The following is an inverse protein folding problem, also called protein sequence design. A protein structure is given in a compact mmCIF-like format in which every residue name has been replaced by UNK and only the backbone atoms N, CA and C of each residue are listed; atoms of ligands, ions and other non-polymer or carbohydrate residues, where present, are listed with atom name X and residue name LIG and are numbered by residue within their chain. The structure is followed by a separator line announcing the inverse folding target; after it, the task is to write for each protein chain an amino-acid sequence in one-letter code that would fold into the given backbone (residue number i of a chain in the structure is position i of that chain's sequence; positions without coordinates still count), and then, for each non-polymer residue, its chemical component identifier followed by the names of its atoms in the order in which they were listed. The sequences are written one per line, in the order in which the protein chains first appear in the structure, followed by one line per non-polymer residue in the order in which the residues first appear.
data_IF_981630276113
#
_entry.id   IF_981630276113
#
_cell.length_a   1.000
_cell.length_b   1.000
_cell.length_c   1.000
_cell.angle_alpha   90.00
_cell.angle_beta   90.00
_cell.angle_gamma   90.00
#
_symmetry.space_group_name_H-M   'P 1'
#
loop_
_entity.id
_entity.type
_entity.pdbx_description
1 polymer ?
#
# COMPACT_ATOMS: atom_id res chain seq x y z
N UNK A 1 -16.67 -14.22 -29.01
CA UNK A 1 -17.62 -14.76 -28.40
C UNK A 1 -18.31 -13.08 -28.22
N UNK A 2 -19.49 -12.83 -28.32
CA UNK A 2 -20.29 -11.31 -28.01
C UNK A 2 -20.76 -11.70 -26.86
N UNK A 3 -20.45 -11.18 -25.78
CA UNK A 3 -20.53 -11.15 -24.14
C UNK A 3 -22.26 -10.73 -24.57
N UNK A 4 -23.15 -12.05 -24.25
CA UNK A 4 -24.43 -12.13 -23.39
C UNK A 4 -24.50 -11.27 -22.45
N UNK A 5 -25.42 -9.90 -22.79
CA UNK A 5 -25.70 -9.25 -21.43
C UNK A 5 -26.87 -10.32 -20.44
N UNK A 6 -26.48 -10.98 -19.63
CA UNK A 6 -27.34 -11.65 -19.25
C UNK A 6 -28.41 -10.99 -18.10
N UNK A 7 -29.64 -10.74 -18.71
CA UNK A 7 -30.43 -9.83 -18.14
C UNK A 7 -30.86 -10.96 -17.23
N UNK A 8 -30.55 -10.24 -15.82
CA UNK A 8 -31.05 -10.86 -14.65
C UNK A 8 -32.18 -10.18 -14.35
N UNK A 9 -33.79 -9.72 -14.72
CA UNK A 9 -34.53 -9.34 -14.68
C UNK A 9 -35.47 -10.13 -13.60
N UNK A 10 -34.68 -11.22 -12.43
CA UNK A 10 -35.37 -11.53 -11.40
C UNK A 10 -34.10 -11.96 -10.83
N UNK A 11 -34.88 -12.16 -9.07
CA UNK A 11 -34.15 -13.26 -8.30
C UNK A 11 -33.70 -14.76 -9.02
N UNK A 12 -34.82 -15.57 -9.58
CA UNK A 12 -34.52 -16.34 -9.90
C UNK A 12 -33.80 -16.63 -11.17
N UNK A 13 -34.17 -15.74 -11.90
CA UNK A 13 -33.14 -15.74 -13.18
C UNK A 13 -31.55 -15.98 -12.37
N UNK A 14 -31.33 -14.88 -12.00
CA UNK A 14 -29.86 -15.06 -10.99
C UNK A 14 -29.60 -16.48 -10.81
N UNK A 15 -30.68 -16.95 -9.73
CA UNK A 15 -30.27 -18.23 -8.88
C UNK A 15 -30.13 -19.50 -9.99
N UNK A 16 -30.88 -19.35 -10.80
CA UNK A 16 -31.22 -20.25 -12.16
C UNK A 16 -29.32 -20.39 -12.84
N UNK A 17 -29.31 -19.04 -13.33
CA UNK A 17 -28.31 -19.01 -14.31
C UNK A 17 -26.62 -19.48 -13.23
N UNK A 18 -26.63 -18.94 -12.31
CA UNK A 18 -25.55 -19.84 -10.80
C UNK A 18 -25.35 -21.06 -10.99
N UNK A 19 -26.53 -21.49 -10.97
CA UNK A 19 -27.36 -23.07 -10.45
C UNK A 19 -26.70 -24.14 -11.65
N UNK A 20 -26.52 -23.61 -12.62
CA UNK A 20 -26.32 -23.83 -14.42
C UNK A 20 -24.96 -23.93 -14.72
N UNK A 21 -24.42 -22.78 -14.10
CA UNK A 21 -22.82 -22.81 -14.19
C UNK A 21 -22.27 -23.69 -12.91
N UNK A 22 -22.63 -24.00 -11.57
CA UNK A 22 -22.11 -24.76 -10.55
C UNK A 22 -22.19 -26.02 -10.92
N UNK A 23 -23.00 -26.54 -11.95
CA UNK A 23 -23.19 -27.93 -12.46
C UNK A 23 -21.96 -28.92 -13.33
N UNK A 24 -21.19 -27.56 -13.44
CA UNK A 24 -20.00 -28.03 -14.15
C UNK A 24 -18.83 -28.28 -13.56
N UNK A 25 -18.88 -27.65 -11.88
CA UNK A 25 -17.80 -28.69 -10.81
C UNK A 25 -16.38 -27.91 -11.01
N UNK A 26 -16.21 -26.68 -12.16
CA UNK A 26 -14.94 -26.49 -12.28
C UNK A 26 -14.54 -25.18 -12.02
N UNK A 27 -13.11 -25.16 -11.59
CA UNK A 27 -12.75 -23.63 -11.21
C UNK A 27 -13.20 -22.62 -12.35
N UNK A 28 -13.12 -22.70 -13.88
CA UNK A 28 -13.38 -21.59 -14.57
C UNK A 28 -14.88 -21.34 -14.50
N UNK A 29 -15.81 -21.90 -14.05
CA UNK A 29 -17.38 -21.93 -13.68
C UNK A 29 -17.90 -21.12 -11.98
N UNK A 30 -16.63 -21.72 -11.61
CA UNK A 30 -16.16 -20.74 -10.00
C UNK A 30 -15.81 -19.14 -10.32
N UNK A 31 -15.08 -18.65 -11.34
CA UNK A 31 -14.60 -17.63 -11.72
C UNK A 31 -15.92 -16.76 -12.54
N UNK A 32 -16.13 -17.52 -13.48
CA UNK A 32 -17.68 -17.19 -13.38
C UNK A 32 -18.66 -16.64 -12.76
N UNK A 33 -19.01 -17.35 -11.93
CA UNK A 33 -19.75 -17.08 -10.73
C UNK A 33 -19.59 -15.85 -9.93
N UNK A 34 -17.77 -15.50 -9.88
CA UNK A 34 -17.73 -15.39 -8.81
C UNK A 34 -17.82 -13.39 -9.55
N UNK A 35 -17.94 -13.34 -11.10
CA UNK A 35 -17.84 -11.52 -11.16
C UNK A 35 -19.54 -11.52 -10.78
N UNK A 36 -20.13 -12.24 -10.81
CA UNK A 36 -21.85 -11.97 -10.74
C UNK A 36 -22.04 -11.82 -9.10
N UNK A 37 -21.04 -12.10 -8.35
CA UNK A 37 -21.34 -12.11 -6.59
C UNK A 37 -20.83 -10.53 -6.16
N UNK A 38 -19.84 -9.85 -6.90
CA UNK A 38 -19.34 -8.26 -6.76
C UNK A 38 -20.54 -7.36 -6.31
N UNK A 39 -20.52 -6.51 -5.55
CA UNK A 39 -21.56 -5.47 -5.21
C UNK A 39 -21.12 -4.34 -6.44
N UNK A 40 -20.02 -4.63 -6.90
CA UNK A 40 -19.56 -3.82 -8.60
C UNK A 40 -20.68 -3.51 -9.69
N UNK A 41 -21.69 -4.55 -9.15
CA UNK A 41 -22.56 -4.64 -10.97
C UNK A 41 -23.91 -4.12 -9.83
N UNK A 42 -25.10 -3.68 -10.65
CA UNK A 42 -26.31 -2.73 -10.52
C UNK A 42 -27.11 -4.41 -10.76
N UNK A 43 -27.96 -4.97 -9.93
CA UNK A 43 -28.74 -5.84 -9.84
C UNK A 43 -29.97 -5.14 -10.79
N UNK A 44 -30.49 -5.56 -11.80
CA UNK A 44 -31.90 -4.86 -12.28
C UNK A 44 -32.71 -5.05 -11.63
N UNK A 45 -32.77 -6.55 -10.68
CA UNK A 45 -33.95 -6.79 -10.06
C UNK A 45 -34.16 -6.56 -8.53
N UNK A 46 -33.12 -5.95 -8.72
CA UNK A 46 -33.30 -4.90 -6.86
C UNK A 46 -34.16 -3.63 -7.37
N UNK A 47 -35.06 -3.73 -8.44
CA UNK A 47 -35.89 -2.25 -8.55
C UNK A 47 -37.25 -3.07 -8.66
N UNK A 48 -37.35 -4.25 -8.67
CA UNK A 48 -38.71 -4.95 -8.86
C UNK A 48 -38.94 -6.16 -7.32
N UNK A 49 -38.30 -5.75 -6.43
CA UNK A 49 -38.52 -6.68 -5.39
C UNK A 49 -39.94 -7.23 -4.77
N UNK A 50 -40.58 -7.94 -5.51
CA UNK A 50 -42.16 -8.28 -4.25
C UNK A 50 -41.24 -9.56 -3.60
N UNK A 51 -41.95 -9.30 -2.50
CA UNK A 51 -41.64 -10.51 -1.20
C UNK A 51 -41.45 -11.78 -1.64
N UNK A 52 -41.02 -12.19 -2.57
CA UNK A 52 -40.77 -13.90 -3.19
C UNK A 52 -39.67 -14.14 -2.06
N UNK A 53 -39.92 -15.26 -0.90
CA UNK A 53 -39.36 -16.24 -0.23
C UNK A 53 -37.93 -16.09 -0.93
N UNK A 54 -37.12 -15.37 -1.04
CA UNK A 54 -35.78 -15.95 -1.28
C UNK A 54 -35.47 -17.29 -0.86
N UNK A 55 -35.83 -17.95 0.01
CA UNK A 55 -35.28 -19.35 0.94
C UNK A 55 -35.94 -20.53 -0.48
N UNK A 56 -37.22 -19.60 -0.40
CA UNK A 56 -37.90 -20.92 -1.06
C UNK A 56 -37.22 -20.98 -2.69
N UNK A 57 -37.17 -19.97 -3.67
CA UNK A 57 -36.38 -20.16 -4.57
C UNK A 57 -35.08 -20.51 -4.53
N UNK A 58 -34.10 -20.44 -3.61
CA UNK A 58 -32.73 -20.74 -3.62
C UNK A 58 -32.86 -22.29 -3.04
N UNK A 59 -33.53 -22.74 -2.46
CA UNK A 59 -34.16 -24.41 -2.75
C UNK A 59 -34.66 -25.03 -3.84
N UNK A 60 -35.07 -24.26 -4.79
CA UNK A 60 -35.46 -24.90 -5.52
C UNK A 60 -34.11 -25.12 -6.96
N UNK A 61 -32.65 -24.25 -6.86
CA UNK A 61 -31.83 -24.44 -7.48
C UNK A 61 -30.43 -25.10 -7.15
N UNK A 62 -30.56 -25.28 -5.65
CA UNK A 62 -29.19 -25.21 -4.97
C UNK A 62 -30.14 -26.38 -3.64
N UNK A 63 -28.95 -27.65 -3.52
CA UNK A 63 -28.97 -28.11 -2.55
C UNK A 63 -28.01 -26.95 -1.21
N UNK A 64 -28.10 -28.11 -0.02
CA UNK A 64 -27.16 -27.79 1.13
C UNK A 64 -26.17 -28.20 1.10
N UNK A 65 -25.17 -27.34 1.43
CA UNK A 65 -25.12 -25.56 1.78
C UNK A 65 -25.61 -24.40 1.16
N UNK A 66 -25.57 -24.60 -0.30
CA UNK A 66 -25.36 -23.69 -0.92
C UNK A 66 -26.58 -22.87 -1.63
N UNK A 67 -27.71 -23.54 -0.77
CA UNK A 67 -29.00 -22.69 -1.03
C UNK A 67 -28.98 -22.03 0.43
N UNK A 68 -28.64 -21.96 1.78
CA UNK A 68 -28.57 -21.22 2.61
C UNK A 68 -27.87 -19.98 2.30
N UNK A 69 -26.54 -20.09 1.56
CA UNK A 69 -25.40 -18.91 1.42
C UNK A 69 -25.44 -18.27 0.30
N UNK A 70 -26.19 -18.75 -0.47
CA UNK A 70 -26.83 -17.82 -1.86
C UNK A 70 -28.06 -17.09 -1.47
N UNK A 71 -28.95 -17.70 -0.17
CA UNK A 71 -29.79 -16.85 0.12
C UNK A 71 -29.41 -15.54 0.75
N UNK A 72 -28.21 -16.06 1.69
CA UNK A 72 -27.65 -14.97 2.78
C UNK A 72 -26.71 -13.99 1.87
N UNK A 73 -26.39 -14.32 0.72
CA UNK A 73 -25.50 -13.78 -0.28
C UNK A 73 -26.90 -12.82 -0.74
N UNK A 74 -27.80 -12.95 -1.43
CA UNK A 74 -28.89 -12.26 -1.77
C UNK A 74 -29.85 -10.97 -0.43
N UNK A 75 -29.57 -11.56 0.77
CA UNK A 75 -30.03 -10.59 1.76
C UNK A 75 -28.72 -9.49 1.72
N UNK A 76 -27.45 -9.69 1.73
CA UNK A 76 -26.53 -8.68 1.93
C UNK A 76 -26.95 -8.26 0.47
N UNK A 77 -26.78 -8.30 -0.47
CA UNK A 77 -27.30 -7.75 -1.84
C UNK A 77 -28.40 -6.39 -1.66
N UNK A 78 -29.50 -7.23 -0.89
CA UNK A 78 -30.35 -5.95 -0.12
C UNK A 78 -29.97 -4.97 0.42
N UNK A 79 -29.36 -5.17 1.41
CA UNK A 79 -28.83 -4.34 2.53
C UNK A 79 -27.77 -3.82 1.71
N UNK A 80 -26.88 -4.04 1.36
CA UNK A 80 -25.88 -2.91 0.19
C UNK A 80 -26.80 -1.57 -1.02
N UNK A 81 -27.64 -2.19 -1.46
CA UNK A 81 -28.55 -1.31 -2.19
C UNK A 81 -29.06 -0.42 -1.40
N UNK A 82 -30.09 -0.84 -0.38
CA UNK A 82 -30.32 0.07 0.73
C UNK A 82 -29.83 0.87 1.30
N UNK A 83 -28.32 1.03 1.40
CA UNK A 83 -27.35 1.31 1.95
C UNK A 83 -27.65 1.02 3.66
N UNK A 84 -27.62 -0.06 3.80
CA UNK A 84 -27.91 -0.96 5.41
C UNK A 84 -26.78 -1.58 5.68
N UNK A 85 -25.85 -0.47 5.57
CA UNK A 85 -24.35 -1.08 5.79
C UNK A 85 -23.97 -1.97 7.04
N UNK A 86 -24.82 -1.84 8.34
CA UNK A 86 -24.38 -2.36 9.73
C UNK A 86 -25.13 -3.77 9.11
N UNK A 87 -26.27 -4.02 8.87
CA UNK A 87 -27.27 -4.95 8.61
C UNK A 87 -26.76 -5.96 7.39
N UNK A 88 -26.12 -5.44 6.42
CA UNK A 88 -25.41 -5.75 4.98
C UNK A 88 -24.09 -6.92 6.05
N UNK A 89 -22.67 -5.23 6.71
CA UNK A 89 -21.86 -6.16 8.07
C UNK A 89 -21.97 -7.06 8.71
N UNK A 90 -23.33 -7.44 9.11
CA UNK A 90 -23.31 -8.68 10.13
C UNK A 90 -23.93 -9.58 9.14
N UNK A 91 -24.63 -9.67 8.20
CA UNK A 91 -25.43 -10.42 7.44
C UNK A 91 -23.80 -11.16 6.45
N UNK A 92 -22.86 -10.42 5.83
CA UNK A 92 -22.01 -10.82 5.55
C UNK A 92 -20.68 -11.54 6.65
N UNK A 93 -20.99 -11.18 7.32
CA UNK A 93 -19.90 -11.81 8.30
C UNK A 93 -20.40 -13.16 8.68
N UNK A 94 -21.78 -13.10 8.99
CA UNK A 94 -22.53 -14.68 9.17
C UNK A 94 -21.99 -15.16 7.85
N UNK A 95 -22.40 -14.91 6.58
CA UNK A 95 -22.21 -15.67 5.41
C UNK A 95 -20.94 -15.82 5.39
N UNK A 96 -20.32 -15.09 5.59
CA UNK A 96 -18.53 -16.01 5.88
C UNK A 96 -18.14 -17.40 7.04
N UNK A 97 -18.80 -16.79 7.41
CA UNK A 97 -18.76 -18.28 8.88
C UNK A 97 -19.44 -19.41 8.64
N UNK A 98 -20.50 -19.39 8.03
CA UNK A 98 -21.13 -20.03 7.16
C UNK A 98 -20.51 -21.10 6.71
N UNK A 99 -19.92 -20.22 5.08
CA UNK A 99 -19.12 -20.75 4.70
C UNK A 99 -17.76 -21.36 5.39
N UNK A 100 -16.82 -20.66 6.11
CA UNK A 100 -16.15 -21.48 6.60
C UNK A 100 -16.49 -22.83 6.92
N UNK A 101 -17.57 -23.09 8.09
CA UNK A 101 -17.98 -24.29 8.69
C UNK A 101 -18.74 -25.22 7.63
N UNK A 102 -19.41 -25.01 6.87
CA UNK A 102 -20.35 -25.54 6.00
C UNK A 102 -19.50 -26.28 5.03
N UNK A 103 -18.47 -25.07 3.76
CA UNK A 103 -17.85 -25.46 3.13
C UNK A 103 -16.71 -25.77 3.11
N UNK A 104 -15.85 -24.76 3.60
CA UNK A 104 -14.45 -24.88 3.43
C UNK A 104 -14.44 -26.08 4.04
N UNK A 105 -14.35 -25.79 5.63
CA UNK A 105 -14.66 -27.55 6.65
C UNK A 105 -14.94 -28.90 6.32
N UNK A 106 -15.66 -28.75 5.24
CA UNK A 106 -16.97 -30.08 4.91
C UNK A 106 -15.97 -30.87 4.04
N UNK A 107 -16.11 -29.93 3.18
CA UNK A 107 -16.18 -30.56 1.14
C UNK A 107 -14.61 -30.68 1.31
N UNK A 108 -14.00 -31.48 0.91
CA UNK A 108 -12.57 -31.88 0.99
C UNK A 108 -12.22 -32.42 -0.49
N UNK A 109 -11.24 -31.91 -1.17
CA UNK A 109 -10.57 -32.62 -2.52
C UNK A 109 -11.22 -31.87 -3.85
N UNK A 110 -11.89 -30.67 -3.26
CA UNK A 110 -12.78 -29.91 -4.49
C UNK A 110 -12.14 -28.69 -4.25
N UNK A 111 -11.99 -27.31 -5.01
CA UNK A 111 -11.72 -25.98 -5.07
C UNK A 111 -12.46 -25.21 -5.86
N UNK A 112 -13.42 -25.72 -6.62
CA UNK A 112 -14.33 -24.99 -7.75
C UNK A 112 -15.15 -23.52 -6.94
N UNK A 113 -15.18 -24.01 -5.52
CA UNK A 113 -16.09 -22.86 -4.54
C UNK A 113 -15.00 -21.79 -4.16
N UNK A 114 -13.45 -21.93 -4.30
CA UNK A 114 -13.06 -21.19 -3.85
C UNK A 114 -12.65 -19.68 -4.61
N UNK A 115 -13.76 -19.35 -5.97
CA UNK A 115 -13.50 -18.20 -6.08
C UNK A 115 -14.80 -17.24 -5.52
N UNK A 116 -15.67 -18.09 -4.99
CA UNK A 116 -16.98 -17.74 -3.97
C UNK A 116 -16.39 -16.90 -2.73
N UNK A 117 -15.64 -18.02 -1.81
CA UNK A 117 -14.81 -17.29 -0.81
C UNK A 117 -14.07 -16.38 -0.86
N UNK A 118 -13.28 -16.20 -2.18
CA UNK A 118 -12.44 -14.92 -1.71
C UNK A 118 -13.18 -13.60 -2.43
N UNK A 119 -14.05 -13.85 -2.95
CA UNK A 119 -15.20 -13.04 -3.34
C UNK A 119 -16.39 -12.52 -2.19
N UNK A 120 -16.55 -13.12 -1.10
CA UNK A 120 -17.05 -13.18 -0.06
C UNK A 120 -16.36 -12.16 0.62
N UNK A 121 -15.05 -12.72 0.73
CA UNK A 121 -13.74 -12.17 1.52
C UNK A 121 -13.74 -10.65 1.40
N UNK A 122 -13.20 -10.73 -0.33
CA UNK A 122 -13.28 -8.80 -0.16
C UNK A 122 -14.70 -8.24 -0.14
N UNK A 123 -16.31 -8.82 -0.68
CA UNK A 123 -17.60 -8.41 -0.06
C UNK A 123 -17.36 -7.85 1.31
N UNK A 124 -16.57 -9.01 2.60
CA UNK A 124 -16.77 -8.28 3.80
C UNK A 124 -15.96 -7.25 3.60
N UNK A 125 -14.48 -6.73 3.14
CA UNK A 125 -13.72 -5.61 3.70
C UNK A 125 -14.45 -4.26 2.75
N UNK A 126 -15.33 -4.60 1.77
CA UNK A 126 -15.95 -3.53 1.57
C UNK A 126 -17.11 -3.34 1.91
N UNK A 127 -17.89 -4.36 2.90
CA UNK A 127 -18.69 -3.30 3.74
C UNK A 127 -18.31 -2.77 4.92
N UNK A 128 -17.17 -3.73 5.53
CA UNK A 128 -16.21 -3.10 6.73
C UNK A 128 -15.85 -1.16 6.20
N UNK A 129 -15.72 -1.45 5.21
CA UNK A 129 -15.05 0.17 4.27
C UNK A 129 -15.72 1.08 4.43
N UNK A 130 -17.39 0.40 3.84
CA UNK A 130 -18.35 1.46 4.18
C UNK A 130 -18.95 1.84 5.22
N UNK A 131 -19.08 0.73 6.10
CA UNK A 131 -19.74 1.48 7.60
C UNK A 131 -18.79 1.86 8.65
N UNK A 132 -17.30 1.96 8.31
CA UNK A 132 -16.37 2.36 9.12
C UNK A 132 -16.25 3.88 8.93
N UNK A 133 -16.81 4.37 7.16
CA UNK A 133 -16.95 5.48 6.74
C UNK A 133 -17.97 6.06 7.29
N UNK A 134 -18.68 5.54 7.98
CA UNK A 134 -20.22 6.28 8.76
C UNK A 134 -20.13 6.44 10.13
N UNK A 135 -19.28 5.62 10.87
CA UNK A 135 -18.51 5.27 12.45
C UNK A 135 -18.13 7.02 12.59
N UNK A 136 -18.24 8.05 11.95
CA UNK A 136 -18.08 9.42 12.36
C UNK A 136 -16.87 9.31 13.52
N UNK A 137 -15.56 9.26 13.30
CA UNK A 137 -14.56 9.79 14.16
C UNK A 137 -14.58 8.41 15.50
N UNK A 138 -15.68 7.86 15.56
CA UNK A 138 -15.19 6.82 16.69
C UNK A 138 -14.33 5.47 16.39
N UNK A 139 -13.16 5.54 16.39
CA UNK A 139 -12.06 4.92 16.64
C UNK A 139 -12.28 3.80 17.25
N UNK A 140 -13.13 3.60 18.04
CA UNK A 140 -12.98 1.91 18.71
C UNK A 140 -13.63 1.16 18.19
N UNK A 141 -14.95 1.91 17.83
CA UNK A 141 -15.48 1.10 17.35
C UNK A 141 -14.99 0.77 15.48
N UNK A 142 -14.28 1.66 14.58
CA UNK A 142 -13.75 1.56 13.48
C UNK A 142 -12.92 0.39 13.54
N UNK A 143 -12.05 0.47 15.03
CA UNK A 143 -10.66 -0.79 14.74
C UNK A 143 -11.74 -1.98 15.23
N UNK A 144 -12.94 -1.74 15.82
CA UNK A 144 -13.37 -3.50 16.14
C UNK A 144 -14.34 -4.00 14.85
N UNK A 145 -14.59 -3.23 14.12
CA UNK A 145 -15.85 -3.48 12.49
C UNK A 145 -13.94 -3.90 12.05
N UNK A 146 -12.84 -3.63 11.68
CA UNK A 146 -11.84 -4.24 10.93
C UNK A 146 -11.04 -5.35 11.49
N UNK A 147 -11.47 -5.33 13.08
CA UNK A 147 -10.90 -6.37 13.64
C UNK A 147 -11.87 -7.62 13.15
N UNK A 148 -13.32 -7.96 13.69
CA UNK A 148 -14.18 -8.72 13.27
C UNK A 148 -14.18 -9.12 11.97
N UNK A 149 -14.32 -8.47 10.65
CA UNK A 149 -13.30 -9.22 9.61
C UNK A 149 -12.35 -9.55 9.26
N UNK A 150 -11.36 -9.07 10.00
CA UNK A 150 -9.80 -9.84 9.92
C UNK A 150 -10.05 -11.40 10.55
N UNK A 151 -11.01 -11.60 11.56
CA UNK A 151 -10.44 -12.59 12.24
C UNK A 151 -11.31 -13.52 11.70
N UNK A 152 -12.77 -13.07 10.95
CA UNK A 152 -13.52 -14.21 9.91
C UNK A 152 -12.53 -14.02 8.68
N UNK A 153 -11.79 -13.05 8.24
CA UNK A 153 -10.94 -13.91 7.01
C UNK A 153 -9.64 -14.71 7.31
N UNK A 154 -9.34 -14.02 8.22
CA UNK A 154 -8.06 -15.09 8.76
C UNK A 154 -8.31 -16.83 9.23
N UNK A 155 -9.32 -16.89 9.81
CA UNK A 155 -10.44 -18.30 9.77
C UNK A 155 -10.35 -18.77 8.76
N UNK A 156 -10.69 -18.36 7.53
CA UNK A 156 -10.24 -18.73 6.17
C UNK A 156 -9.42 -18.71 5.64
N UNK A 157 -8.49 -18.18 5.93
CA UNK A 157 -7.01 -17.98 5.78
C UNK A 157 -6.47 -19.31 6.06
N UNK A 158 -6.42 -19.62 7.42
CA UNK A 158 -5.73 -20.88 8.36
C UNK A 158 -6.58 -22.44 7.43
N UNK A 159 -7.43 -22.07 7.57
CA UNK A 159 -8.56 -23.47 6.83
C UNK A 159 -7.69 -23.72 5.49
N UNK A 160 -7.73 -22.67 4.42
CA UNK A 160 -7.16 -23.37 3.02
C UNK A 160 -5.43 -22.89 3.36
N UNK A 161 -4.50 -22.80 4.24
CA UNK A 161 -3.44 -23.11 4.53
C UNK A 161 -2.95 -24.59 4.97
N UNK A 162 -4.27 -25.00 5.94
CA UNK A 162 -4.05 -26.47 6.30
C UNK A 162 -4.51 -27.32 5.40
N UNK A 163 -5.15 -27.00 3.72
CA UNK A 163 -5.34 -28.02 3.29
C UNK A 163 -4.09 -28.37 3.00
N UNK A 164 -3.73 -30.14 2.88
CA UNK A 164 -2.60 -30.97 2.67
C UNK A 164 -3.03 -31.43 1.09
N UNK A 165 -3.68 -30.78 0.64
CA UNK A 165 -3.81 -31.86 -1.06
C UNK A 165 -2.36 -31.68 -1.96
N UNK A 166 -2.19 -33.06 -2.42
CA UNK A 166 -0.73 -33.19 -3.02
C UNK A 166 -0.80 -32.10 -4.18
N UNK A 167 -2.09 -32.13 -4.72
CA UNK A 167 -1.89 -31.94 -6.43
C UNK A 167 -2.90 -30.46 -6.38
N UNK A 168 -2.17 -29.28 -6.52
CA UNK A 168 -2.28 -27.84 -6.62
C UNK A 168 -3.57 -27.62 -7.48
N UNK A 169 -4.19 -28.51 -8.12
CA UNK A 169 -5.52 -27.98 -9.22
C UNK A 169 -6.76 -28.04 -8.42
N UNK A 170 -6.46 -29.07 -6.94
CA UNK A 170 -7.54 -29.30 -6.38
C UNK A 170 -7.30 -28.58 -4.85
N UNK A 171 -6.18 -28.13 -4.45
CA UNK A 171 -6.41 -27.31 -3.36
C UNK A 171 -6.43 -26.30 -3.35
N UNK A 172 -7.16 -26.00 -1.65
CA UNK A 172 -7.71 -24.87 -1.92
C UNK A 172 -6.85 -23.48 -1.26
N UNK A 173 -5.31 -23.68 -1.63
CA UNK A 173 -4.64 -23.21 -1.56
C UNK A 173 -4.34 -21.86 -2.78
N UNK A 174 -5.16 -22.09 -3.77
CA UNK A 174 -5.25 -21.42 -4.88
C UNK A 174 -6.10 -19.78 -4.63
N UNK A 175 -6.65 -20.11 -3.48
CA UNK A 175 -7.80 -18.26 -2.94
C UNK A 175 -6.54 -18.04 -2.22
N UNK A 176 -5.42 -18.54 -1.32
CA UNK A 176 -4.50 -17.76 -0.45
C UNK A 176 -4.16 -16.74 -0.52
N UNK A 177 -3.86 -16.18 -1.78
CA UNK A 177 -3.02 -14.87 -2.13
C UNK A 177 -4.12 -13.49 -2.22
N UNK A 178 -5.69 -14.29 -2.66
CA UNK A 178 -6.36 -13.43 -2.09
C UNK A 178 -7.10 -13.03 -1.19
N UNK A 179 -7.13 -14.47 -0.42
CA UNK A 179 -7.37 -14.00 0.95
C UNK A 179 -6.57 -12.91 2.02
N UNK A 180 -5.43 -13.60 1.80
CA UNK A 180 -4.36 -12.72 1.96
C UNK A 180 -3.92 -10.92 1.71
N UNK A 181 -4.91 -10.46 0.53
CA UNK A 181 -5.08 -9.09 -0.08
C UNK A 181 -5.72 -8.82 0.57
N UNK A 182 -6.73 -9.35 1.73
CA UNK A 182 -7.85 -9.10 2.22
C UNK A 182 -7.11 -8.96 3.57
N UNK A 183 -6.92 -9.18 3.98
CA UNK A 183 -6.34 -9.65 5.34
C UNK A 183 -5.36 -8.29 4.93
N UNK A 184 -4.03 -8.32 4.66
CA UNK A 184 -3.36 -7.21 4.20
C UNK A 184 -4.05 -5.55 4.46
N UNK A 185 -5.58 -5.48 3.38
CA UNK A 185 -5.65 -4.48 3.73
C UNK A 185 -6.34 -4.06 4.85
N UNK A 186 -7.01 -4.96 5.65
CA UNK A 186 -7.56 -4.52 7.19
C UNK A 186 -6.49 -4.40 7.85
N UNK A 187 -5.26 -5.37 7.93
CA UNK A 187 -3.90 -5.00 8.62
C UNK A 187 -3.48 -3.48 9.17
N UNK A 188 -3.42 -3.10 7.41
CA UNK A 188 -2.88 -2.07 7.44
C UNK A 188 -3.45 -0.90 7.82
N UNK A 189 -5.86 -0.92 7.99
CA UNK A 189 -6.00 -0.28 8.30
C UNK A 189 -5.99 0.29 10.15
N UNK A 190 -6.26 -1.79 10.53
CA UNK A 190 -5.53 -1.67 12.39
C UNK A 190 -4.22 -1.37 12.67
N UNK A 191 -3.16 -1.58 11.98
CA UNK A 191 -1.67 -1.09 12.26
C UNK A 191 -1.13 -2.34 12.35
N UNK A 192 -2.18 -3.39 12.53
CA UNK A 192 -0.97 -5.12 12.76
C UNK A 192 0.07 -5.26 11.84
N UNK A 193 0.89 -4.44 11.44
CA UNK A 193 2.48 -5.24 10.55
C UNK A 193 3.03 -5.96 10.93
N UNK A 194 2.70 -6.69 12.21
CA UNK A 194 3.45 -7.86 12.46
C UNK A 194 2.46 -9.24 11.85
N UNK A 195 1.30 -9.11 12.07
CA UNK A 195 0.29 -10.28 11.58
C UNK A 195 0.70 -10.29 10.07
N UNK A 196 0.82 -9.51 9.35
CA UNK A 196 0.80 -8.71 7.93
C UNK A 196 1.86 -9.76 7.82
N UNK A 197 3.07 -9.30 7.83
CA UNK A 197 4.30 -10.08 7.52
C UNK A 197 4.31 -11.39 8.02
N UNK A 198 4.06 -12.06 8.81
CA UNK A 198 3.77 -14.23 8.85
C UNK A 198 3.06 -14.50 7.78
N UNK A 199 1.79 -13.55 7.32
CA UNK A 199 1.26 -14.14 6.27
C UNK A 199 2.05 -13.92 4.99
N UNK A 200 2.46 -12.99 4.89
CA UNK A 200 3.28 -12.47 3.63
C UNK A 200 4.68 -13.48 3.67
N UNK A 201 5.57 -14.01 4.29
CA UNK A 201 6.54 -14.53 4.59
C UNK A 201 5.95 -16.51 4.23
N UNK A 202 4.81 -16.62 4.48
CA UNK A 202 3.90 -18.27 4.21
C UNK A 202 4.16 -17.66 2.42
N UNK A 203 3.13 -17.09 2.16
CA UNK A 203 4.02 -17.03 0.74
C UNK A 203 5.10 -17.05 0.22
N UNK A 204 5.95 -16.25 0.51
CA UNK A 204 7.46 -16.04 -0.47
C UNK A 204 7.48 -17.31 -0.05
N UNK A 205 7.97 -18.18 0.92
CA UNK A 205 8.03 -19.52 1.43
C UNK A 205 7.41 -20.10 0.25
N UNK A 206 6.62 -20.37 -0.29
CA UNK A 206 5.59 -20.96 -0.75
C UNK A 206 5.38 -20.16 -2.47
N UNK A 207 6.44 -19.84 -3.20
CA UNK A 207 6.12 -19.43 -4.79
C UNK A 207 5.45 -19.72 -5.72
N UNK A 208 5.08 -20.85 -5.81
CA UNK A 208 3.96 -22.07 -6.95
C UNK A 208 2.74 -21.44 -6.18
N UNK A 209 2.07 -20.48 -5.09
CA UNK A 209 1.07 -19.98 -4.74
C UNK A 209 0.96 -18.88 -5.44
N UNK A 210 2.22 -18.14 -5.90
CA UNK A 210 1.96 -16.65 -6.02
C UNK A 210 2.07 -17.16 -7.86
N UNK A 211 2.57 -17.83 -8.61
CA UNK A 211 2.42 -18.32 -9.91
C UNK A 211 1.18 -18.58 -10.22
N UNK A 212 0.40 -19.49 -9.96
CA UNK A 212 -1.31 -19.67 -10.24
C UNK A 212 -2.15 -18.25 -10.00
N UNK A 213 -1.51 -17.71 -9.13
CA UNK A 213 -3.17 -16.36 -8.75
C UNK A 213 -3.52 -15.75 -9.52
N UNK A 214 -4.60 -15.34 -9.66
CA UNK A 214 -4.59 -14.26 -11.11
C UNK A 214 -4.04 -12.75 -10.75
N UNK A 215 -4.00 -12.34 -11.87
CA UNK A 215 -2.96 -10.94 -12.13
C UNK A 215 -3.31 -9.77 -11.07
N UNK A 216 -4.62 -10.11 -10.99
CA UNK A 216 -4.82 -8.85 -10.06
C UNK A 216 -4.40 -8.72 -8.61
N UNK A 217 -4.57 -10.08 -8.20
CA UNK A 217 -3.94 -10.63 -6.84
C UNK A 217 -2.73 -10.57 -6.95
N UNK A 218 -1.91 -10.58 -7.90
CA UNK A 218 0.03 -10.57 -7.74
C UNK A 218 -0.05 -9.49 -7.38
N UNK A 219 -0.52 -8.54 -8.10
CA UNK A 219 -0.73 -6.53 -8.35
C UNK A 219 -0.60 -6.34 -6.81
N UNK A 220 -1.81 -6.43 -6.06
CA UNK A 220 -2.34 -6.04 -5.41
C UNK A 220 -1.27 -6.77 -4.35
N UNK A 221 -1.03 -8.00 -4.19
CA UNK A 221 0.13 -8.69 -3.17
C UNK A 221 1.55 -7.64 -3.57
N UNK A 222 2.02 -7.41 -4.75
CA UNK A 222 3.15 -6.82 -4.83
C UNK A 222 3.36 -5.22 -3.91
N UNK A 223 2.02 -4.85 -4.16
CA UNK A 223 2.09 -3.58 -3.72
C UNK A 223 2.17 -3.55 -2.41
N UNK A 224 1.26 -4.18 -1.34
CA UNK A 224 1.31 -4.44 -0.23
C UNK A 224 3.06 -4.94 0.45
N UNK A 225 3.76 -6.24 -0.16
CA UNK A 225 4.80 -6.40 0.13
C UNK A 225 5.73 -4.81 0.14
N UNK A 226 6.01 -4.32 -1.44
CA UNK A 226 6.59 -2.32 -1.69
C UNK A 226 5.64 -1.98 -0.22
N UNK A 227 4.78 -1.60 0.25
CA UNK A 227 4.34 -0.77 1.08
C UNK A 227 5.32 -1.26 2.71
N UNK A 228 5.27 -2.40 2.84
CA UNK A 228 6.05 -2.86 4.08
C UNK A 228 7.95 -2.86 3.75
N UNK A 229 7.93 -2.98 2.82
CA UNK A 229 9.57 -2.99 3.08
C UNK A 229 9.79 -1.20 2.77
N UNK A 230 8.84 -0.25 2.28
CA UNK A 230 8.82 0.86 2.65
C UNK A 230 9.59 1.83 4.17
N UNK A 231 8.28 0.54 5.18
CA UNK A 231 7.65 0.51 6.16
C UNK A 231 9.53 -0.04 7.16
N UNK A 232 9.97 -0.85 6.53
CA UNK A 232 11.68 -1.73 6.67
C UNK A 232 12.72 -0.45 6.22
N UNK A 233 12.57 0.48 5.58
CA UNK A 233 12.90 1.10 5.06
C UNK A 233 13.85 0.51 3.72
N UNK A 234 13.67 -0.33 3.44
CA UNK A 234 14.59 -1.34 2.21
C UNK A 234 13.72 -0.52 0.63
N UNK A 235 14.09 -0.14 0.49
CA UNK A 235 13.43 1.21 -0.77
C UNK A 235 14.12 0.35 -2.06
N UNK A 236 14.86 -0.69 -2.08
CA UNK A 236 15.29 -1.59 -3.60
C UNK A 236 14.52 -2.16 -3.98
N UNK A 237 13.92 -3.23 -2.43
CA UNK A 237 13.17 -4.14 -2.79
C UNK A 237 11.58 -3.54 -2.79
N UNK A 238 11.37 -2.41 -2.45
CA UNK A 238 10.17 -1.66 -2.23
C UNK A 238 9.89 -1.04 -3.56
N UNK A 239 11.06 -0.77 -4.93
CA UNK A 239 11.18 -0.19 -5.94
C UNK A 239 10.65 -1.52 -6.75
N UNK A 240 11.40 -2.65 -6.70
CA UNK A 240 10.85 -3.57 -7.38
C UNK A 240 9.73 -4.28 -7.44
N UNK A 241 9.09 -3.99 -6.27
CA UNK A 241 7.69 -4.44 -6.24
C UNK A 241 6.97 -3.64 -6.47
N UNK A 242 6.95 -2.09 -6.42
CA UNK A 242 6.31 -1.42 -7.37
C UNK A 242 6.20 -1.28 -8.32
N UNK A 243 7.37 -1.35 -9.25
CA UNK A 243 7.97 -1.45 -10.50
C UNK A 243 7.18 -2.90 -11.32
N UNK A 244 7.64 -3.87 -10.43
CA UNK A 244 6.36 -5.49 -11.09
C UNK A 244 4.98 -4.97 -10.72
N UNK A 245 4.43 -4.13 -9.97
CA UNK A 245 3.09 -3.73 -9.73
C UNK A 245 2.83 -3.01 -11.03
N UNK A 246 3.51 -1.87 -11.18
CA UNK A 246 3.23 -1.24 -12.40
C UNK A 246 3.44 -1.30 -13.72
N UNK A 247 4.22 -2.54 -14.01
CA UNK A 247 3.77 -3.11 -15.19
C UNK A 247 3.02 -3.95 -15.49
N UNK A 248 2.39 -4.90 -14.66
CA UNK A 248 1.59 -5.64 -14.49
C UNK A 248 -0.30 -5.23 -14.99
N UNK A 249 -0.32 -3.73 -14.27
CA UNK A 249 -1.17 -3.12 -14.66
C UNK A 249 -1.60 -2.44 -16.13
N UNK A 250 -2.68 -2.60 -16.56
CA UNK A 250 -2.96 -2.58 -18.08
C UNK A 250 -3.06 -1.47 -17.77
N UNK A 251 -3.07 -0.29 -19.15
CA UNK A 251 -2.68 1.53 -19.31
C UNK A 251 -3.97 1.51 -19.22
N UNK A 252 -5.36 0.81 -19.45
CA UNK A 252 -6.76 1.22 -19.27
C UNK A 252 -7.48 1.63 -18.09
N UNK A 253 -6.44 0.93 -16.71
CA UNK A 253 -6.93 1.44 -15.67
C UNK A 253 -5.72 2.69 -14.71
N UNK A 254 -5.97 3.68 -15.07
CA UNK A 254 -5.09 4.89 -14.99
C UNK A 254 -5.06 5.15 -13.57
N UNK A 255 -6.43 4.99 -12.94
CA UNK A 255 -6.38 4.91 -11.42
C UNK A 255 -5.30 3.78 -10.81
N UNK A 256 -5.78 2.90 -10.86
CA UNK A 256 -4.87 2.14 -10.38
C UNK A 256 -3.21 2.24 -10.69
N UNK A 257 -2.72 2.23 -11.64
CA UNK A 257 -1.49 3.00 -11.78
C UNK A 257 -1.05 4.24 -10.63
N UNK A 258 -1.95 5.14 -10.98
CA UNK A 258 -1.78 6.53 -10.67
C UNK A 258 -1.74 6.16 -9.07
N UNK A 259 -2.10 5.10 -8.22
CA UNK A 259 -1.96 4.38 -6.58
C UNK A 259 -0.48 3.98 -6.19
N UNK A 260 -0.32 3.12 -7.58
CA UNK A 260 0.80 2.54 -7.53
C UNK A 260 1.86 3.65 -7.23
N UNK A 261 2.20 4.50 -8.39
CA UNK A 261 3.31 5.83 -8.95
C UNK A 261 3.27 6.50 -7.34
N UNK A 262 2.27 6.76 -6.59
CA UNK A 262 1.71 7.47 -5.40
C UNK A 262 2.79 6.81 -4.38
N UNK A 263 3.41 5.60 -4.44
CA UNK A 263 4.55 4.96 -3.68
C UNK A 263 5.76 4.74 -4.22
N UNK A 264 5.37 4.55 -5.53
CA UNK A 264 6.76 4.51 -6.48
C UNK A 264 7.97 5.64 -6.42
N UNK A 265 6.85 6.67 -7.00
CA UNK A 265 8.01 8.27 -6.75
C UNK A 265 8.79 8.65 -5.77
N UNK A 266 7.93 8.53 -4.55
CA UNK A 266 8.93 8.40 -3.32
C UNK A 266 10.30 7.81 -3.29
N UNK A 267 9.64 6.33 -3.13
CA UNK A 267 10.42 5.26 -3.00
C UNK A 267 11.54 5.62 -4.26
N UNK A 268 11.83 5.83 -5.38
CA UNK A 268 12.77 6.47 -6.16
C UNK A 268 13.25 7.86 -5.92
N UNK A 269 12.93 8.53 -5.81
CA UNK A 269 13.58 9.81 -5.14
C UNK A 269 14.45 9.25 -4.01
N UNK A 270 14.06 8.48 -2.99
CA UNK A 270 15.05 7.66 -2.20
C UNK A 270 16.00 7.14 -2.61
N UNK A 271 16.22 6.63 -4.22
CA UNK A 271 17.06 5.56 -4.67
C UNK A 271 17.93 6.88 -6.01
N UNK A 272 17.64 7.75 -5.48
CA UNK A 272 18.64 9.50 -6.62
C UNK A 272 17.79 9.10 -8.07
N UNK A 273 16.27 8.61 -7.76
CA UNK A 273 15.52 8.75 -9.36
C UNK A 273 14.55 9.82 -9.29
N UNK A 274 14.96 10.69 -10.33
CA UNK A 274 13.57 11.88 -10.62
C UNK A 274 12.50 11.70 -11.48
N UNK A 275 11.26 11.61 -11.13
CA UNK A 275 10.26 11.52 -11.88
C UNK A 275 10.40 12.44 -13.38
N UNK A 276 9.83 12.11 -14.63
CA UNK A 276 9.61 13.25 -15.61
C UNK A 276 8.69 13.41 -15.20
N UNK A 277 8.54 15.09 -15.90
CA UNK A 277 7.12 15.98 -15.55
C UNK A 277 5.92 15.03 -16.33
N UNK A 278 6.31 15.20 -17.57
CA UNK A 278 5.25 14.38 -18.50
C UNK A 278 4.67 13.08 -17.97
N UNK A 279 5.48 12.66 -16.96
CA UNK A 279 4.55 11.24 -16.25
C UNK A 279 3.69 11.82 -15.03
N UNK A 280 4.33 13.20 -14.13
CA UNK A 280 3.55 13.97 -13.72
C UNK A 280 2.77 14.29 -14.02
N UNK A 281 2.64 15.21 -14.72
CA UNK A 281 1.24 15.66 -15.84
C UNK A 281 0.05 14.41 -16.05
N UNK A 282 0.42 13.24 -16.59
CA UNK A 282 -0.17 12.36 -17.28
C UNK A 282 -1.13 11.36 -16.00
N UNK A 283 -0.75 11.25 -14.83
CA UNK A 283 -0.83 11.06 -13.76
C UNK A 283 -1.55 11.56 -12.50
N UNK A 284 -1.29 13.51 -12.96
CA UNK A 284 -2.09 13.98 -11.97
C UNK A 284 -1.63 14.01 -11.29
N UNK A 285 -0.40 13.78 -10.84
CA UNK A 285 0.83 14.04 -9.34
C UNK A 285 1.91 15.03 -9.57
N UNK A 286 1.85 16.19 -9.94
CA UNK A 286 2.45 17.34 -9.93
C UNK A 286 3.31 18.04 -8.70
N UNK A 287 2.06 17.73 -7.29
CA UNK A 287 2.80 17.69 -6.13
C UNK A 287 3.94 17.25 -5.82
N UNK A 288 4.72 15.92 -6.60
CA UNK A 288 5.58 15.66 -6.82
C UNK A 288 7.30 16.47 -6.97
N UNK A 289 6.11 17.40 -8.01
CA UNK A 289 7.25 18.46 -8.82
C UNK A 289 8.19 19.36 -7.92
N UNK A 290 7.30 19.77 -6.82
CA UNK A 290 7.70 20.55 -6.04
C UNK A 290 9.14 19.92 -5.15
N UNK A 291 8.79 18.78 -4.71
CA UNK A 291 9.75 18.08 -4.15
C UNK A 291 11.11 17.99 -5.29
N UNK A 292 11.02 17.45 -6.26
CA UNK A 292 12.01 16.84 -6.80
C UNK A 292 13.16 18.05 -7.30
N UNK A 293 12.22 19.52 -7.41
CA UNK A 293 13.08 21.15 -7.83
C UNK A 293 13.51 21.19 -6.52
N UNK A 294 13.09 21.18 -5.49
CA UNK A 294 13.77 21.42 -3.67
C UNK A 294 15.14 20.66 -3.63
N UNK A 295 14.83 19.60 -3.85
CA UNK A 295 16.27 18.32 -4.26
C UNK A 295 17.08 18.75 -4.96
N UNK A 296 16.75 19.01 -6.24
CA UNK A 296 17.93 19.56 -7.26
C UNK A 296 18.74 20.46 -6.84
N UNK A 297 17.86 21.42 -5.93
CA UNK A 297 18.36 23.13 -6.16
C UNK A 297 19.24 22.78 -4.64
N UNK A 298 19.18 21.89 -3.66
CA UNK A 298 19.59 21.76 -2.40
C UNK A 298 18.41 22.89 -1.77
N UNK A 299 17.96 23.49 -2.06
CA UNK A 299 16.53 24.44 -1.46
C UNK A 299 15.81 23.79 -0.16
N UNK A 300 15.98 23.60 1.13
CA UNK A 300 15.21 23.53 2.23
C UNK A 300 13.76 24.09 2.32
N UNK A 301 14.10 25.70 2.37
CA UNK A 301 12.76 26.25 2.96
C UNK A 301 11.79 25.84 1.64
N UNK A 302 12.29 26.04 0.58
CA UNK A 302 10.99 25.54 -0.64
C UNK A 302 10.70 23.67 -0.60
N UNK A 303 11.67 23.05 0.12
CA UNK A 303 11.10 21.32 0.98
C UNK A 303 10.22 21.90 1.97
N UNK A 304 10.21 22.52 2.63
CA UNK A 304 9.74 22.41 3.77
C UNK A 304 7.89 23.23 3.65
N UNK A 305 8.02 24.01 2.71
CA UNK A 305 6.70 24.38 2.01
C UNK A 305 6.03 23.36 1.75
N UNK A 306 6.90 22.58 0.57
CA UNK A 306 6.27 21.20 -0.13
C UNK A 306 6.17 20.29 0.97
N UNK A 307 6.63 20.32 1.87
CA UNK A 307 6.47 18.84 3.69
C UNK A 307 4.83 19.76 3.52
N UNK A 308 4.75 21.10 3.98
CA UNK A 308 3.57 21.56 4.72
C UNK A 308 2.22 21.20 3.94
N UNK A 309 2.29 21.39 2.54
CA UNK A 309 1.50 21.22 1.55
C UNK A 309 0.65 20.03 1.21
N UNK A 310 1.74 19.39 1.69
CA UNK A 310 1.33 18.08 0.93
C UNK A 310 1.10 17.10 2.17
N UNK A 311 1.82 17.13 3.44
CA UNK A 311 1.77 16.45 4.43
C UNK A 311 0.82 15.44 4.80
N UNK A 312 -0.93 15.80 4.34
CA UNK A 312 -2.08 15.54 4.82
C UNK A 312 -2.36 14.10 3.49
N UNK A 313 -1.32 14.57 2.73
CA UNK A 313 -1.54 13.48 1.06
C UNK A 313 -0.30 12.23 1.64
N UNK A 314 0.85 12.29 2.14
CA UNK A 314 1.18 11.01 2.47
C UNK A 314 0.69 11.11 3.71
N UNK A 315 0.40 11.29 4.61
CA UNK A 315 -0.71 10.59 5.75
C UNK A 315 -1.25 9.91 5.59
N UNK A 316 -2.38 10.10 4.09
CA UNK A 316 -3.24 9.15 3.85
C UNK A 316 -3.01 8.18 3.19
N UNK A 317 -1.84 8.34 2.54
CA UNK A 317 -0.96 6.97 1.97
C UNK A 317 -0.21 6.43 3.06
N UNK A 318 0.14 6.85 4.11
CA UNK A 318 0.18 6.03 5.03
C UNK A 318 2.14 5.84 5.31
N UNK A 319 2.37 7.06 4.28
CA UNK A 319 4.29 7.33 4.57
C UNK A 319 4.73 8.96 5.04
N UNK A 320 3.88 8.87 5.76
CA UNK A 320 4.45 10.91 6.38
C UNK A 320 5.49 10.27 6.95
N UNK A 321 5.66 9.22 7.97
CA UNK A 321 7.63 8.58 7.63
C UNK A 321 8.36 9.01 6.92
N UNK A 322 8.43 9.22 5.68
CA UNK A 322 9.31 9.71 4.60
C UNK A 322 9.52 11.21 4.59
N UNK A 323 8.64 11.84 4.81
CA UNK A 323 8.89 13.65 4.79
C UNK A 323 9.98 13.94 5.82
N UNK A 324 10.16 12.81 7.07
CA UNK A 324 11.08 13.37 7.72
C UNK A 324 12.66 13.09 7.16
N UNK A 325 12.80 12.46 6.43
CA UNK A 325 14.16 11.82 5.58
C UNK A 325 14.52 12.51 4.43
N UNK A 326 13.12 13.22 3.78
CA UNK A 326 13.41 14.03 2.77
C UNK A 326 14.79 14.94 2.68
N UNK A 327 14.85 16.06 4.48
CA UNK A 327 15.63 16.86 4.54
C UNK A 327 17.02 16.71 4.81
N UNK A 328 17.81 14.83 4.83
CA UNK A 328 19.05 14.62 4.52
C UNK A 328 19.45 14.29 3.17
N UNK A 329 18.68 14.20 2.20
CA UNK A 329 18.28 13.90 0.63
C UNK A 329 18.95 15.80 0.54
N UNK A 330 18.23 16.46 0.44
CA UNK A 330 18.46 18.53 0.49
C UNK A 330 19.49 18.50 0.58
N UNK A 331 20.51 18.35 2.09
CA UNK A 331 21.69 18.83 2.64
C UNK A 331 22.71 17.83 1.82
N UNK A 332 22.27 16.76 1.70
CA UNK A 332 23.57 15.57 0.96
C UNK A 332 23.62 16.74 -0.17
N UNK A 333 23.06 17.27 -1.06
CA UNK A 333 22.64 17.86 -2.08
C UNK A 333 23.28 18.94 -2.23
N UNK A 334 23.41 19.84 -1.14
CA UNK A 334 24.15 21.38 -1.06
C UNK A 334 25.52 20.95 -0.53
N UNK A 335 25.98 19.76 0.07
CA UNK A 335 27.01 19.76 0.29
C UNK A 335 28.01 19.09 -1.01
N UNK A 336 27.36 18.31 -1.78
CA UNK A 336 27.74 18.03 -3.22
C UNK A 336 27.99 19.23 -4.48
N UNK A 337 26.70 20.21 -3.99
CA UNK A 337 26.81 21.83 -4.95
C UNK A 337 28.33 22.25 -4.31
N UNK A 338 28.33 22.57 -3.13
CA UNK A 338 29.72 23.35 -2.56
C UNK A 338 30.92 22.72 -2.63
N UNK A 339 31.37 21.22 -2.80
CA UNK A 339 31.94 20.19 -3.56
C UNK A 339 33.08 20.51 -4.59
N UNK A 340 31.66 20.71 -5.45
CA UNK A 340 31.95 21.61 -6.66
C UNK A 340 31.95 22.25 -6.90
N UNK A 341 31.56 23.52 -6.52
CA UNK A 341 32.40 25.48 -6.69
C UNK A 341 33.73 25.42 -5.87
N UNK A 342 33.76 24.87 -4.86
CA UNK A 342 35.40 24.76 -3.86
C UNK A 342 36.12 24.27 -4.79
N UNK A 343 35.87 23.05 -5.73
CA UNK A 343 36.85 21.79 -6.51
C UNK A 343 37.91 21.90 -5.49
N UNK A 344 37.85 21.04 -3.93
CA UNK A 344 38.98 20.75 -3.10
C UNK A 344 37.70 19.77 -2.71
N UNK A 345 38.87 18.36 -2.05
CA UNK A 345 38.47 17.69 -1.22
C UNK A 345 38.64 18.00 0.16
N UNK A 346 38.90 19.07 0.72
CA UNK A 346 39.10 20.09 2.08
C UNK A 346 38.15 21.00 1.70
N UNK A 347 36.59 21.06 2.65
CA UNK A 347 36.22 22.13 2.04
C UNK A 347 36.25 22.87 3.89
N UNK A 348 36.24 23.90 4.06
CA UNK A 348 36.00 25.05 5.08
C UNK A 348 34.34 24.79 5.78
N UNK A 349 34.36 24.06 6.83
CA UNK A 349 32.92 24.28 7.20
C UNK A 349 32.30 25.61 7.13
N UNK A 350 32.72 26.35 7.32
CA UNK A 350 32.17 27.93 7.25
C UNK A 350 31.24 28.25 5.59
N UNK A 351 31.81 27.36 4.51
CA UNK A 351 31.25 27.29 3.70
C UNK A 351 29.90 26.80 3.33
N UNK A 352 30.19 26.06 3.72
CA UNK A 352 28.67 24.31 4.26
C UNK A 352 27.78 25.21 5.35
N UNK A 353 27.78 25.85 6.25
CA UNK A 353 27.39 26.81 6.95
C UNK A 353 26.34 27.41 6.21
N UNK A 354 27.70 28.32 5.83
CA UNK A 354 26.50 29.65 4.46
C UNK A 354 25.80 28.86 3.59
N UNK A 355 26.17 27.80 2.98
CA UNK A 355 24.94 27.37 1.97
C UNK A 355 23.91 26.61 2.76
N UNK A 356 24.13 26.14 3.84
CA UNK A 356 22.91 25.71 4.88
C UNK A 356 21.72 26.81 5.31
N UNK A 357 23.11 27.59 5.64
CA UNK A 357 21.76 28.72 6.48
C UNK A 357 20.87 29.78 5.15
N UNK A 358 21.68 30.10 3.58
CA UNK A 358 21.11 30.36 2.78
C UNK A 358 19.70 30.00 1.86
N UNK A 359 20.08 27.73 2.38
CA UNK A 359 19.09 26.88 2.00
C UNK A 359 17.62 27.17 2.91
N UNK A 360 18.11 27.41 4.14
CA UNK A 360 16.85 27.27 4.88
C UNK A 360 16.16 28.89 5.13
N UNK A 361 16.95 30.10 5.18
CA UNK A 361 16.18 31.42 5.10
C UNK A 361 15.62 31.99 4.15
N UNK A 362 15.95 31.16 2.75
CA UNK A 362 15.25 31.97 1.65
C UNK A 362 16.04 33.26 1.32
N UNK A 363 17.27 33.82 2.09
CA UNK A 363 17.56 35.10 2.00
C UNK A 363 18.28 34.99 0.37
N UNK A 364 17.57 36.38 0.03
CA UNK A 364 18.03 37.13 -1.25
C UNK A 364 19.40 37.29 -1.41
N UNK A 365 20.41 37.16 -1.94
CA UNK A 365 21.81 36.92 -2.24
C UNK A 365 22.22 38.80 -2.15
N UNK A 366 21.27 39.69 -2.69
CA UNK A 366 22.28 40.79 -2.53
C UNK A 366 22.40 41.31 -1.32
N UNK A 367 21.89 40.24 0.21
CA UNK A 367 22.38 40.77 1.75
C UNK A 367 23.37 39.90 2.11
N UNK A 368 24.35 39.41 1.35
CA UNK A 368 25.50 38.04 1.18
C UNK A 368 26.21 38.55 2.10
N UNK A 369 26.97 39.82 1.73
CA UNK A 369 28.17 40.23 2.50
C UNK A 369 28.10 40.52 3.84
N UNK A 370 26.77 40.96 4.30
CA UNK A 370 26.69 41.52 5.93
C UNK A 370 26.31 40.26 6.42
N UNK A 371 25.43 39.28 5.99
CA UNK A 371 25.21 38.08 7.11
C UNK A 371 26.35 37.06 7.16
N UNK A 372 27.34 37.31 6.18
CA UNK A 372 28.50 36.58 6.32
C UNK A 372 29.58 36.93 8.00
N UNK A 373 29.54 38.35 8.21
CA UNK A 373 29.98 39.30 8.85
C UNK A 373 29.23 39.45 10.97
N UNK A 374 28.14 38.92 10.15
CA UNK A 374 27.17 39.27 11.62
C UNK A 374 26.86 38.15 12.01
N UNK A 375 26.18 36.76 11.87
CA UNK A 375 25.86 36.03 12.24
C UNK A 375 26.63 34.46 12.66
N UNK A 376 27.62 34.51 12.35
CA UNK A 376 28.66 33.01 12.60
C UNK A 376 29.67 33.25 14.03
N UNK A 377 29.12 34.21 14.22
CA UNK A 377 29.61 34.53 16.08
C UNK A 377 28.67 34.57 17.26
N UNK A 378 27.12 34.97 16.43
CA UNK A 378 26.22 34.82 17.99
C UNK A 378 25.67 33.81 18.18
N UNK A 379 25.88 32.57 17.14
CA UNK A 379 24.82 31.19 17.02
C UNK A 379 25.39 30.56 17.35
N UNK A 380 25.65 30.02 18.44
CA UNK A 380 25.84 28.79 19.01
C UNK A 380 24.96 27.52 18.78
N UNK A 381 24.02 27.58 18.60
CA UNK A 381 22.88 26.65 18.95
C UNK A 381 22.89 26.08 17.37
N UNK A 382 22.39 27.15 16.18
CA UNK A 382 22.80 26.88 14.46
C UNK A 382 23.90 25.96 14.18
N UNK A 383 24.97 26.60 14.79
CA UNK A 383 26.29 25.72 14.50
C UNK A 383 26.54 24.74 15.09
N UNK A 384 26.02 24.21 16.16
CA UNK A 384 25.87 22.93 16.63
C UNK A 384 24.83 21.98 15.83
N UNK A 385 23.52 22.65 15.55
CA UNK A 385 22.80 21.97 15.19
C UNK A 385 22.91 21.36 13.14
N UNK A 386 24.24 22.44 12.64
CA UNK A 386 24.96 22.00 11.37
C UNK A 386 25.76 20.75 11.86
N UNK A 387 27.00 20.99 12.83
CA UNK A 387 27.03 19.84 12.97
C UNK A 387 26.91 18.69 13.10
N UNK A 388 25.80 18.68 14.14
CA UNK A 388 25.28 16.66 14.11
C UNK A 388 24.27 16.76 13.14
N UNK A 389 23.48 18.04 11.79
CA UNK A 389 23.44 17.42 10.42
C UNK A 389 24.37 16.44 9.97
N UNK A 390 25.66 17.69 9.43
CA UNK A 390 27.18 16.92 8.99
C UNK A 390 26.97 15.37 9.38
N UNK A 391 27.07 15.32 10.94
CA UNK A 391 27.32 14.09 11.53
C UNK A 391 26.30 12.82 11.22
N UNK A 392 25.27 13.42 10.70
CA UNK A 392 24.32 12.79 10.32
C UNK A 392 24.30 12.60 9.29
N UNK A 393 24.56 12.60 8.33
CA UNK A 393 24.96 12.66 6.40
C UNK A 393 25.96 11.72 7.21
N UNK A 394 27.36 11.60 7.58
CA UNK A 394 28.56 10.76 7.40
C UNK A 394 27.93 9.46 8.17
N UNK A 395 27.25 9.40 9.28
CA UNK A 395 27.00 8.26 9.84
C UNK A 395 26.11 7.03 9.37
N UNK A 396 25.02 7.57 8.37
CA UNK A 396 24.19 7.52 7.26
C UNK A 396 24.44 7.20 5.81
N UNK A 397 25.93 7.31 6.05
CA UNK A 397 26.45 6.55 4.65
C UNK A 397 25.86 7.40 3.68
N UNK A 398 25.45 8.57 3.81
CA UNK A 398 25.05 9.91 3.00
C UNK A 398 26.03 10.40 2.24
N UNK A 399 26.82 10.38 2.68
CA UNK A 399 28.70 11.46 2.57
C UNK A 399 29.70 10.15 3.36
N UNK A 400 30.47 9.79 2.40
CA UNK A 400 31.88 9.34 3.12
C UNK A 400 32.54 10.59 2.85
N UNK A 401 32.93 11.14 4.32
CA UNK A 401 33.72 12.36 4.36
C UNK A 401 34.68 11.92 6.39
N UNK A 402 35.14 12.97 6.93
CA UNK A 402 35.64 13.14 7.58
C UNK A 402 35.97 14.25 8.37
N UNK A 403 35.15 14.70 9.74
CA UNK A 403 35.01 15.94 10.11
C UNK A 403 36.83 16.18 10.75
N UNK A 404 37.49 17.40 10.44
CA UNK A 404 38.38 17.91 10.95
C UNK A 404 38.38 19.15 12.07
N UNK A 405 38.52 18.99 13.48
CA UNK A 405 37.29 20.08 14.45
C UNK A 405 38.86 21.06 14.27
N UNK A 406 40.22 20.53 14.14
CA UNK A 406 41.42 21.43 14.55
C UNK A 406 41.65 22.42 13.27
N UNK A 407 41.17 22.32 12.06
CA UNK A 407 40.90 22.94 10.83
C UNK A 407 39.36 23.32 10.39
N UNK A 408 38.64 22.97 11.55
CA UNK A 408 37.00 23.52 10.84
C UNK A 408 36.90 23.05 9.25
N UNK A 409 37.04 22.08 9.07
CA UNK A 409 37.16 21.48 7.60
C UNK A 409 36.62 20.19 7.47
N UNK A 410 35.80 19.74 6.54
CA UNK A 410 35.01 18.65 6.64
C UNK A 410 36.52 18.22 4.76
N UNK A 411 36.60 16.83 5.32
CA UNK A 411 37.56 15.78 4.43
C UNK A 411 36.60 14.90 3.59
N UNK A 412 36.30 15.11 2.63
CA UNK A 412 35.85 13.86 1.13
C UNK A 412 36.54 12.62 0.99
N UNK A 413 36.44 11.44 1.47
CA UNK A 413 37.11 10.26 1.52
C UNK A 413 37.67 10.49 -0.59
N UNK A 414 38.16 9.74 -1.30
CA UNK A 414 39.08 9.77 -2.21
C UNK A 414 38.25 8.59 -3.30
N UNK A 415 37.76 7.70 -2.94
CA UNK A 415 37.11 7.01 -3.70
C UNK A 415 35.48 6.82 -3.92
N UNK A 416 35.11 7.63 -3.02
CA UNK A 416 33.59 7.48 -3.25
C UNK A 416 33.15 8.77 -2.30
N UNK A 417 33.33 9.62 -2.11
CA UNK A 417 32.81 11.01 -1.53
C UNK A 417 31.30 11.20 -1.35
N UNK A 418 30.41 11.10 -2.60
CA UNK A 418 28.81 10.27 -2.35
C UNK A 418 28.53 9.26 -2.63
N UNK A 419 28.42 7.93 -2.26
CA UNK A 419 28.03 6.70 -2.73
C UNK A 419 26.68 6.84 -3.47
N UNK A 420 26.28 5.96 -3.82
CA UNK A 420 24.62 5.59 -4.28
C UNK A 420 23.74 5.39 -3.44
N UNK A 421 22.95 6.19 -3.29
CA UNK A 421 21.67 6.59 -2.60
C UNK A 421 20.89 5.21 -2.14
N UNK A 422 21.26 4.30 -3.03
CA UNK A 422 21.06 2.09 -2.84
C UNK A 422 22.15 2.40 -1.83
N UNK A 423 22.96 2.79 -1.39
CA UNK A 423 23.94 2.19 -0.30
C UNK A 423 23.89 2.89 1.26
N UNK A 424 23.02 4.38 0.79
CA UNK A 424 22.70 4.79 2.18
C UNK A 424 21.81 4.03 2.83
N UNK A 425 22.15 3.72 4.55
CA UNK A 425 21.61 3.12 5.29
C UNK A 425 20.58 4.33 6.03
N UNK A 426 19.00 3.85 5.45
CA UNK A 426 18.33 4.44 6.27
C UNK A 426 17.67 3.80 7.44
N UNK A 427 18.06 3.86 8.83
CA UNK A 427 17.11 3.24 9.43
C UNK A 427 16.06 3.79 9.94
N UNK A 428 15.02 3.64 10.45
CA UNK A 428 13.93 3.79 11.05
C UNK A 428 14.24 4.47 11.96
N UNK A 429 13.40 5.72 12.39
CA UNK A 429 13.59 6.38 13.59
C UNK A 429 13.21 6.05 14.92
N UNK A 430 11.76 4.99 14.55
CA UNK A 430 11.48 4.36 15.52
C UNK A 430 11.86 3.20 16.34
N UNK A 431 12.85 2.65 15.80
CA UNK A 431 13.84 1.79 16.34
C UNK A 431 15.37 1.66 16.87
N UNK A 432 15.57 3.07 16.91
CA UNK A 432 16.66 3.35 17.81
C UNK A 432 16.91 2.70 19.22
N UNK A 433 15.91 1.97 19.46
CA UNK A 433 16.07 1.45 20.81
C UNK A 433 16.67 -0.60 21.17
N UNK A 434 17.14 -0.85 19.63
CA UNK A 434 17.79 -1.66 19.41
C UNK A 434 19.54 -1.85 19.38
N UNK A 435 19.62 -0.61 19.68
CA UNK A 435 21.30 -0.17 19.66
C UNK A 435 21.68 -0.02 20.90
N UNK A 436 21.44 -0.21 21.75
CA UNK A 436 22.32 0.06 23.45
C UNK A 436 22.38 -1.52 24.36
#
# INVERSE_FOLDING_TARGET
MRNKILDFSSVKAFLRQISEWGQGGTTEYGKQIKKHLSFQREYSFLHNYEEVSIDAVAKQYFHNPFDYIFNMHLNVVFFHAFKSYSNGFHQQLELVKAFNSTVLQVIKNENWFMPFCCQFSKNLVVLAKLLARRASNDQVKIKAIFQEAADVILQCYKLCQADLQTHAMNSKEIGLLSLLNCLCELYFKLGQIDDCNECIEFIMKNNSLFDIADNADKVKYKCYCGQLSLLKWNFKEAEECFTFALKHVPEQYPRVRKIILKYLIPTGIFLGKVPSKKLLETYDLMFFHEFTVALKNGNICQLSNAIESNGITFARLGISFLLHAFPSLCYRRIVRIVARIVGSKIIPLRYLYCAFALSTEGVNVVSFPNFLMTNIVDNCDKWNEFHCILINLIAKKNINASISTADNTLVLNDSTSFPSLTEATYTNPLFLEELA
#
